data_IF_601907149608
#
_entry.id   IF_601907149608
#
_cell.length_a   1.000
_cell.length_b   1.000
_cell.length_c   1.000
_cell.angle_alpha   90.00
_cell.angle_beta   90.00
_cell.angle_gamma   90.00
#
_symmetry.space_group_name_H-M   'P 1'
#
loop_
_entity.id
_entity.type
_entity.pdbx_description
1 polymer ?
#
# COMPACT_ATOMS: atom_id res chain seq x y z
N UNK A 1 11.85 -1.58 2.45
CA UNK A 1 10.44 -1.41 2.37
C UNK A 1 9.88 -2.73 1.89
N UNK A 2 10.49 -3.85 0.54
CA UNK A 2 9.54 -4.72 0.50
C UNK A 2 9.49 -5.86 1.55
N UNK A 3 11.15 -5.90 2.80
CA UNK A 3 10.74 -7.27 3.83
C UNK A 3 9.75 -7.10 4.19
N UNK A 4 9.48 -5.59 5.34
CA UNK A 4 8.75 -5.40 6.08
C UNK A 4 7.11 -5.84 5.52
N UNK A 5 6.61 -5.77 4.21
CA UNK A 5 5.23 -6.32 3.75
C UNK A 5 5.52 -7.32 3.63
N UNK A 6 6.64 -8.28 3.30
CA UNK A 6 6.45 -9.77 3.15
C UNK A 6 6.71 -10.25 4.60
N UNK A 7 7.25 -9.53 5.84
CA UNK A 7 7.21 -10.44 6.89
C UNK A 7 5.69 -9.80 7.60
N UNK A 8 4.90 -9.01 6.95
CA UNK A 8 3.39 -8.47 7.20
C UNK A 8 2.85 -10.16 6.60
N UNK A 9 2.80 -9.93 5.72
CA UNK A 9 2.12 -11.33 4.83
C UNK A 9 2.03 -12.47 5.22
N UNK A 10 3.56 -12.94 5.72
CA UNK A 10 3.76 -14.17 6.00
C UNK A 10 3.28 -14.43 7.81
N UNK A 11 3.01 -13.35 8.52
CA UNK A 11 2.39 -13.37 10.03
C UNK A 11 1.11 -13.29 9.51
N UNK A 12 0.26 -12.64 9.04
CA UNK A 12 -0.75 -12.77 8.12
C UNK A 12 -1.16 -14.02 8.43
N UNK A 13 -0.51 -14.52 6.97
CA UNK A 13 -0.84 -15.99 6.14
C UNK A 13 -0.82 -16.92 7.48
N UNK A 14 0.31 -17.37 8.30
CA UNK A 14 0.32 -17.87 9.21
C UNK A 14 -0.59 -17.64 10.93
N UNK A 15 -1.54 -17.01 10.94
CA UNK A 15 -2.46 -16.52 11.66
C UNK A 15 -3.55 -17.22 11.26
N UNK A 16 -4.34 -16.95 10.01
CA UNK A 16 -5.16 -17.18 9.40
C UNK A 16 -5.05 -18.70 9.02
N UNK A 17 -4.04 -18.97 8.60
CA UNK A 17 -3.83 -20.70 8.29
C UNK A 17 -4.06 -21.68 9.77
N UNK A 18 -3.50 -21.02 10.90
CA UNK A 18 -3.78 -21.59 11.84
C UNK A 18 -5.10 -21.84 12.32
N UNK A 19 -6.02 -21.10 12.33
CA UNK A 19 -7.76 -20.59 12.38
C UNK A 19 -7.88 -21.91 11.85
N UNK A 20 -7.58 -21.75 10.01
CA UNK A 20 -8.01 -22.77 9.10
C UNK A 20 -8.49 -23.89 9.53
N UNK A 21 -6.67 -24.09 10.00
CA UNK A 21 -6.17 -25.78 10.26
C UNK A 21 -7.49 -26.20 11.34
N UNK A 22 -7.55 -25.57 12.46
CA UNK A 22 -7.95 -25.60 13.95
C UNK A 22 -9.64 -26.27 13.47
N UNK A 23 -10.08 -25.10 12.30
CA UNK A 23 -11.52 -25.43 11.95
C UNK A 23 -11.73 -27.05 11.25
N UNK A 24 -10.51 -27.34 9.89
CA UNK A 24 -10.51 -28.59 9.44
C UNK A 24 -10.84 -29.64 10.39
N UNK A 25 -9.63 -29.45 11.43
CA UNK A 25 -10.10 -30.80 12.55
C UNK A 25 -11.10 -30.51 13.61
N UNK A 26 -11.81 -29.91 13.69
CA UNK A 26 -12.92 -29.50 14.37
C UNK A 26 -14.50 -29.95 13.55
N UNK A 27 -14.38 -30.06 12.52
CA UNK A 27 -15.10 -30.63 11.28
C UNK A 27 -14.85 -31.72 10.84
N UNK A 28 -13.73 -32.38 11.13
CA UNK A 28 -13.08 -33.99 10.96
C UNK A 28 -13.57 -34.66 12.19
N UNK A 29 -13.71 -33.84 13.76
CA UNK A 29 -14.35 -34.68 14.85
C UNK A 29 -15.59 -35.14 14.50
N UNK A 30 -16.38 -33.75 14.19
CA UNK A 30 -17.80 -33.96 13.94
C UNK A 30 -18.42 -35.29 13.35
N UNK A 31 -17.62 -34.84 11.38
CA UNK A 31 -18.01 -36.27 10.84
C UNK A 31 -17.53 -37.21 11.52
N UNK A 32 -16.57 -37.53 12.41
CA UNK A 32 -16.17 -38.83 12.84
C UNK A 32 -17.55 -39.06 14.69
N UNK A 33 -18.52 -38.17 14.23
CA UNK A 33 -19.28 -37.88 15.58
C UNK A 33 -18.67 -38.19 16.95
N UNK A 34 -17.29 -37.66 17.15
CA UNK A 34 -16.55 -37.68 18.53
C UNK A 34 -17.16 -36.18 19.19
N UNK A 35 -17.31 -36.59 20.53
CA UNK A 35 -17.67 -35.53 21.47
C UNK A 35 -18.17 -34.11 21.24
N UNK A 36 -19.25 -34.80 20.65
CA UNK A 36 -20.04 -33.48 19.58
C UNK A 36 -20.60 -32.40 20.03
N UNK A 37 -20.92 -32.44 21.22
CA UNK A 37 -21.03 -31.49 22.09
C UNK A 37 -19.58 -30.19 22.36
N UNK A 38 -19.24 -31.33 22.93
CA UNK A 38 -17.78 -29.92 23.44
C UNK A 38 -16.86 -30.07 21.74
N UNK A 39 -16.99 -30.43 20.65
CA UNK A 39 -16.74 -30.24 18.97
C UNK A 39 -17.51 -29.03 18.80
N UNK A 40 -18.22 -28.96 18.92
CA UNK A 40 -19.66 -27.79 18.84
C UNK A 40 -19.57 -26.65 19.42
N UNK A 41 -19.13 -26.93 20.92
CA UNK A 41 -18.43 -25.29 21.63
C UNK A 41 -17.40 -25.00 21.26
N UNK A 42 -16.51 -25.94 21.14
CA UNK A 42 -16.01 -25.26 20.29
C UNK A 42 -14.93 -24.49 18.99
N UNK A 43 -16.46 -25.19 17.94
CA UNK A 43 -16.53 -24.51 16.63
C UNK A 43 -16.89 -22.93 16.94
N UNK A 44 -17.78 -23.07 17.65
CA UNK A 44 -18.79 -21.79 17.65
C UNK A 44 -17.80 -20.45 18.37
N UNK A 45 -16.94 -21.06 19.38
CA UNK A 45 -15.81 -19.76 19.77
C UNK A 45 -14.70 -19.98 18.30
N UNK A 46 -14.64 -20.79 17.50
CA UNK A 46 -13.57 -20.42 16.99
C UNK A 46 -14.15 -19.51 15.16
N UNK A 47 -15.52 -19.22 15.07
CA UNK A 47 -16.23 -18.54 14.43
C UNK A 47 -15.93 -17.30 14.62
N UNK A 48 -16.33 -17.00 16.16
CA UNK A 48 -15.79 -15.82 16.63
C UNK A 48 -14.82 -14.86 16.68
N UNK A 49 -13.61 -16.51 16.89
CA UNK A 49 -12.66 -16.00 16.60
C UNK A 49 -11.62 -15.58 15.47
N UNK A 50 -12.65 -16.00 14.53
CA UNK A 50 -12.58 -15.67 12.95
C UNK A 50 -12.80 -14.13 12.62
N UNK A 51 -14.43 -13.82 12.72
CA UNK A 51 -14.78 -12.58 13.06
C UNK A 51 -14.25 -12.12 13.00
N UNK A 52 -13.72 -11.71 14.70
CA UNK A 52 -12.85 -10.75 14.91
C UNK A 52 -11.59 -10.81 14.24
N UNK A 53 -11.17 -11.74 13.74
CA UNK A 53 -9.70 -11.93 12.97
C UNK A 53 -9.31 -10.86 12.27
N UNK A 54 -8.79 -9.57 13.20
CA UNK A 54 -8.22 -8.31 12.25
C UNK A 54 -6.77 -8.28 12.86
N UNK A 55 -6.17 -7.96 12.18
CA UNK A 55 -4.46 -7.54 12.22
C UNK A 55 -4.38 -6.62 11.61
N UNK A 56 -3.33 -5.29 12.57
CA UNK A 56 -2.99 -4.01 11.49
C UNK A 56 -1.81 -4.33 11.52
N UNK A 57 -1.37 -3.57 10.49
CA UNK A 57 0.11 -3.44 10.02
C UNK A 57 0.87 -3.16 10.95
N UNK A 58 0.78 -2.31 11.42
CA UNK A 58 1.71 -1.27 12.41
C UNK A 58 1.77 -2.06 13.75
N UNK A 59 0.92 -3.23 14.04
CA UNK A 59 1.11 -4.05 15.00
C UNK A 59 2.48 -4.93 15.22
N UNK A 60 2.93 -5.25 13.69
CA UNK A 60 3.70 -6.18 13.64
C UNK A 60 5.03 -4.83 13.38
N UNK A 61 4.97 -4.25 12.91
CA UNK A 61 6.33 -3.18 11.86
C UNK A 61 6.70 -2.36 13.11
N UNK A 62 8.23 -2.02 13.55
CA UNK A 62 8.53 -1.20 14.61
C UNK A 62 8.55 0.06 13.70
N UNK A 63 8.15 0.50 14.23
CA UNK A 63 7.14 2.08 13.69
C UNK A 63 8.93 3.22 14.57
N UNK A 64 9.63 2.79 15.14
CA UNK A 64 10.81 3.63 15.28
C UNK A 64 12.03 3.24 14.18
N UNK A 65 11.83 2.42 13.19
CA UNK A 65 12.34 2.50 12.30
C UNK A 65 12.47 3.87 11.24
N UNK A 66 13.80 3.86 11.21
CA UNK A 66 14.35 5.20 10.51
C UNK A 66 13.43 5.64 8.81
N UNK A 67 12.83 4.61 8.21
CA UNK A 67 12.16 4.64 7.05
C UNK A 67 10.69 5.15 7.52
N UNK A 68 10.22 4.71 8.48
CA UNK A 68 9.16 4.84 8.68
C UNK A 68 8.73 6.51 9.96
N UNK A 69 10.18 6.84 10.00
CA UNK A 69 10.11 7.99 10.30
C UNK A 69 9.83 9.22 9.54
N UNK A 70 8.27 9.50 8.91
CA UNK A 70 8.41 10.96 8.99
C UNK A 70 9.49 12.03 8.65
N UNK A 71 9.97 11.92 7.90
CA UNK A 71 10.91 13.25 7.52
C UNK A 71 9.99 14.51 7.39
N UNK A 72 9.63 15.11 7.75
CA UNK A 72 8.43 16.40 7.58
C UNK A 72 9.95 17.55 7.66
N UNK A 73 10.97 17.31 7.13
CA UNK A 73 12.32 18.12 6.46
C UNK A 73 11.96 17.85 5.49
N UNK A 74 10.60 18.21 4.51
CA UNK A 74 11.09 18.70 2.61
C UNK A 74 12.50 19.17 3.06
N UNK A 75 13.08 18.94 1.74
CA UNK A 75 14.64 18.92 1.72
C UNK A 75 14.40 20.86 1.11
N UNK A 76 15.62 21.19 1.92
CA UNK A 76 16.03 23.28 1.96
C UNK A 76 15.51 23.26 0.26
N UNK A 77 15.93 22.64 -0.83
CA UNK A 77 15.39 22.92 -2.23
C UNK A 77 13.91 22.78 -2.17
N UNK A 78 13.11 21.83 -1.64
CA UNK A 78 11.86 21.88 -1.54
C UNK A 78 11.06 23.31 -1.09
N UNK A 79 11.80 23.49 0.07
CA UNK A 79 11.57 24.66 1.03
C UNK A 79 11.52 26.33 -0.16
N UNK A 80 12.65 26.26 -0.57
CA UNK A 80 13.19 27.21 -1.83
C UNK A 80 12.04 26.81 -2.94
N UNK A 81 11.49 26.05 -3.41
CA UNK A 81 10.51 25.89 -4.37
C UNK A 81 8.88 26.19 -3.40
N UNK A 82 8.78 26.59 -2.32
CA UNK A 82 7.78 27.18 -1.84
C UNK A 82 7.61 28.17 -2.18
N UNK A 83 8.52 29.36 -2.39
CA UNK A 83 8.82 30.96 -1.88
C UNK A 83 9.07 30.88 -3.10
N UNK A 84 8.85 30.33 -4.38
CA UNK A 84 8.97 30.66 -5.55
C UNK A 84 7.29 31.27 -6.56
N UNK A 85 7.58 32.52 -6.75
CA UNK A 85 6.18 33.30 -7.50
C UNK A 85 6.02 32.69 -8.62
N UNK A 86 4.63 32.21 -9.16
CA UNK A 86 4.05 30.96 -9.35
C UNK A 86 4.44 29.66 -9.60
N UNK A 87 4.24 29.53 -8.33
CA UNK A 87 3.45 28.18 -8.22
C UNK A 87 2.14 28.10 -8.93
N UNK A 88 1.98 26.96 -10.04
CA UNK A 88 1.00 26.50 -11.05
C UNK A 88 -0.24 26.85 -10.33
N UNK A 89 -1.28 28.07 -10.51
CA UNK A 89 -2.64 28.11 -10.31
C UNK A 89 -2.89 27.12 -10.27
N UNK A 90 -4.14 26.54 -9.22
CA UNK A 90 -5.05 25.51 -9.39
C UNK A 90 -5.51 25.70 -10.95
N UNK A 91 -5.25 24.55 -12.13
CA UNK A 91 -6.34 24.54 -13.05
C UNK A 91 -7.40 23.99 -12.85
N UNK A 92 -8.40 25.05 -12.56
CA UNK A 92 -10.10 24.92 -12.04
C UNK A 92 -10.47 23.80 -13.42
N UNK A 93 -10.85 22.18 -12.65
CA UNK A 93 -11.36 21.27 -13.36
C UNK A 93 -12.47 21.63 -13.86
N UNK A 94 -12.59 22.76 -14.47
CA UNK A 94 -14.21 23.04 -15.99
C UNK A 94 -14.05 24.48 -16.41
N UNK A 95 -13.54 23.61 -17.77
CA UNK A 95 -14.00 24.61 -18.74
C UNK A 95 -13.96 23.64 -20.10
N UNK A 96 -15.12 22.84 -20.28
CA UNK A 96 -15.50 22.30 -21.52
C UNK A 96 -14.65 22.74 -22.60
N UNK A 97 -14.17 22.50 -23.26
CA UNK A 97 -13.78 22.47 -24.97
C UNK A 97 -12.90 23.30 -25.37
N UNK A 98 -12.20 23.83 -26.06
CA UNK A 98 -11.84 23.66 -27.21
C UNK A 98 -10.38 23.48 -28.11
N UNK A 99 -10.44 22.65 -28.70
CA UNK A 99 -8.56 22.38 -29.37
C UNK A 99 -7.99 23.65 -29.84
N UNK A 100 -7.29 23.92 -28.89
CA UNK A 100 -5.76 24.70 -30.30
C UNK A 100 -4.34 24.11 -29.60
N UNK A 101 -4.19 23.58 -30.91
CA UNK A 101 -2.88 23.29 -31.07
C UNK A 101 -1.41 23.23 -30.49
N UNK A 102 -1.31 21.76 -29.72
CA UNK A 102 0.06 21.68 -29.35
C UNK A 102 1.77 21.64 -30.24
N UNK A 103 1.44 22.86 -30.70
CA UNK A 103 2.84 23.12 -31.56
C UNK A 103 4.19 22.52 -30.70
N UNK A 104 4.06 21.48 -30.58
CA UNK A 104 5.55 20.48 -30.36
C UNK A 104 6.74 21.33 -30.81
N UNK A 105 7.94 21.97 -29.79
CA UNK A 105 9.20 22.42 -30.80
C UNK A 105 10.12 20.88 -31.15
N UNK A 106 10.24 21.42 -32.15
CA UNK A 106 11.64 20.18 -32.54
C UNK A 106 13.04 19.96 -32.34
N UNK A 107 13.42 19.12 -31.92
CA UNK A 107 14.69 19.06 -31.73
C UNK A 107 15.75 19.68 -32.81
N UNK A 108 16.69 20.48 -31.96
CA UNK A 108 18.18 20.75 -32.79
C UNK A 108 18.38 20.55 -33.52
N UNK A 109 18.39 21.58 -35.17
CA UNK A 109 18.87 21.31 -36.27
C UNK A 109 20.44 22.37 -36.27
N UNK A 110 21.33 22.00 -36.46
CA UNK A 110 22.35 22.40 -36.33
C UNK A 110 22.49 23.56 -37.24
N UNK A 111 22.84 25.02 -37.24
CA UNK A 111 23.25 25.60 -38.42
C UNK A 111 24.30 25.83 -39.08
N UNK A 112 23.88 25.81 -40.42
CA UNK A 112 24.94 25.62 -41.42
C UNK A 112 26.64 26.63 -41.78
N UNK A 113 26.45 27.69 -40.58
CA UNK A 113 27.23 28.64 -40.88
C UNK A 113 28.74 28.68 -39.97
N UNK A 114 28.95 27.64 -39.20
CA UNK A 114 30.51 27.07 -38.57
C UNK A 114 31.33 26.45 -39.82
N UNK A 115 31.09 26.34 -41.23
CA UNK A 115 32.12 25.95 -42.25
C UNK A 115 32.69 27.15 -43.47
N UNK A 116 32.88 27.84 -42.75
CA UNK A 116 33.28 28.98 -43.71
C UNK A 116 34.29 29.94 -42.91
N UNK A 117 35.07 29.79 -42.37
CA UNK A 117 36.42 30.39 -42.38
C UNK A 117 37.46 29.90 -42.13
#
# INVERSE_FOLDING_TARGET
>A
MCKDLSNFQDHFHKKITALTDRRSVLQNRLVQKKNVYKTNKQLLQLEQEIGLFNIDYFSIMDRRDSHYRYKGHTSDDTKLLELRPRKRLPISSNIDRHDTEVKKLRLDILSPEDLAR
#
